data_IF_551322644368
#
_entry.id   IF_551322644368
#
_cell.length_a   1.000
_cell.length_b   1.000
_cell.length_c   1.000
_cell.angle_alpha   90.00
_cell.angle_beta   90.00
_cell.angle_gamma   90.00
#
_symmetry.space_group_name_H-M   'P 1'
#
loop_
_entity.id
_entity.type
_entity.pdbx_description
1 polymer ?
#
# COMPACT_ATOMS: atom_id res chain seq x y z
N UNK A 1 -20.16 7.89 -20.70
CA UNK A 1 -19.15 9.05 -19.98
C UNK A 1 -19.75 8.98 -18.33
N UNK A 2 -20.04 8.07 -17.50
CA UNK A 2 -20.66 8.25 -16.37
C UNK A 2 -19.55 7.91 -15.21
N UNK A 3 -18.34 8.04 -15.74
CA UNK A 3 -17.42 7.52 -14.82
C UNK A 3 -16.12 8.68 -13.79
N UNK A 4 -16.51 9.92 -14.64
CA UNK A 4 -15.97 10.81 -14.52
C UNK A 4 -16.21 11.77 -13.07
N UNK A 5 -17.45 11.34 -12.75
CA UNK A 5 -18.32 12.69 -12.01
C UNK A 5 -17.95 12.27 -10.57
N UNK A 6 -17.67 10.84 -9.86
CA UNK A 6 -17.03 10.53 -8.62
C UNK A 6 -15.92 11.02 -8.10
N UNK A 7 -15.20 11.11 -8.74
CA UNK A 7 -13.42 11.45 -8.92
C UNK A 7 -12.79 12.76 -7.99
N UNK A 8 -13.85 13.58 -7.61
CA UNK A 8 -14.23 15.02 -7.00
C UNK A 8 -13.39 15.22 -5.95
N UNK A 9 -13.34 14.39 -5.22
CA UNK A 9 -12.91 14.22 -4.09
C UNK A 9 -11.48 13.43 -3.43
N UNK A 10 -10.97 12.82 -4.26
CA UNK A 10 -9.85 12.28 -3.58
C UNK A 10 -9.25 13.46 -2.71
N UNK A 11 -8.74 13.14 -0.83
CA UNK A 11 -7.96 14.44 -0.60
C UNK A 11 -6.84 14.55 -1.15
N UNK A 12 -6.71 16.04 -0.55
CA UNK A 12 -5.48 16.41 -1.48
C UNK A 12 -3.96 15.51 -0.43
N UNK A 13 -3.23 14.59 -1.65
CA UNK A 13 -2.24 13.82 -0.92
C UNK A 13 -1.81 14.40 0.22
N UNK A 14 -1.54 13.22 1.15
CA UNK A 14 -0.89 13.60 2.53
C UNK A 14 0.62 13.48 2.35
N UNK A 15 1.91 14.84 2.38
CA UNK A 15 3.34 14.61 2.50
C UNK A 15 3.68 13.84 3.82
N UNK A 16 2.99 13.30 4.46
CA UNK A 16 3.53 12.79 5.90
C UNK A 16 3.82 11.20 6.09
N UNK A 17 5.01 11.22 6.57
CA UNK A 17 5.61 9.86 6.92
C UNK A 17 4.21 8.88 7.29
N UNK A 18 4.27 8.16 6.45
CA UNK A 18 3.41 6.28 6.24
C UNK A 18 4.08 5.68 6.89
N UNK A 19 3.08 4.61 7.76
CA UNK A 19 3.18 3.32 7.90
C UNK A 19 2.68 2.73 6.73
N UNK A 20 3.19 1.08 6.15
CA UNK A 20 2.41 0.72 5.21
C UNK A 20 1.82 -0.97 5.47
N UNK A 21 0.65 -1.22 5.72
CA UNK A 21 0.45 -2.91 6.09
C UNK A 21 0.59 -3.48 4.51
N UNK A 22 0.85 -4.50 3.89
CA UNK A 22 0.16 -5.31 2.61
C UNK A 22 -0.12 -6.51 3.01
N UNK A 23 -1.51 -6.76 2.62
CA UNK A 23 -1.93 -8.32 2.65
C UNK A 23 -1.92 -8.83 1.08
N UNK A 24 -0.56 -9.49 0.81
CA UNK A 24 -0.93 -10.50 -0.57
C UNK A 24 -1.98 -12.06 -0.64
N UNK A 25 -2.79 -11.34 -0.91
CA UNK A 25 -3.95 -12.87 -1.59
C UNK A 25 -3.71 -13.47 -2.71
N UNK A 26 -2.56 -14.51 -2.72
CA UNK A 26 -2.69 -15.30 -4.28
C UNK A 26 -3.78 -16.01 -5.11
N UNK A 27 -3.08 -15.76 -6.55
CA UNK A 27 -4.84 -16.64 -7.12
C UNK A 27 -4.80 -18.06 -6.98
N UNK A 28 -3.43 -18.83 -6.88
CA UNK A 28 -3.07 -19.88 -6.58
C UNK A 28 -1.82 -20.33 -5.60
N UNK A 29 -1.25 -21.47 -5.62
CA UNK A 29 -0.29 -21.65 -5.05
C UNK A 29 1.18 -21.86 -5.93
N UNK A 30 0.95 -21.54 -6.58
CA UNK A 30 2.87 -20.96 -7.35
C UNK A 30 3.15 -20.17 -6.22
N UNK A 31 4.67 -20.70 -6.65
CA UNK A 31 5.56 -19.63 -5.81
C UNK A 31 6.28 -18.36 -6.31
N UNK A 32 5.84 -17.50 -5.09
CA UNK A 32 6.06 -16.05 -5.57
C UNK A 32 6.96 -15.31 -4.77
N UNK A 33 8.22 -14.60 -4.82
CA UNK A 33 8.54 -13.56 -4.14
C UNK A 33 7.72 -12.61 -3.41
N UNK A 34 7.64 -12.19 -2.38
CA UNK A 34 7.10 -11.36 -1.27
C UNK A 34 7.37 -9.95 -2.07
N UNK A 35 8.54 -9.62 -2.51
CA UNK A 35 9.49 -8.25 -3.11
C UNK A 35 8.63 -7.25 -4.22
N UNK A 36 8.36 -8.67 -4.85
CA UNK A 36 8.18 -8.36 -6.74
C UNK A 36 6.79 -7.03 -6.45
N UNK A 37 5.88 -7.10 -5.88
CA UNK A 37 4.69 -6.64 -5.66
C UNK A 37 4.75 -5.06 -5.49
N UNK A 38 5.77 -4.97 -4.56
CA UNK A 38 5.78 -3.71 -3.70
C UNK A 38 5.70 -2.17 -4.57
N UNK A 39 6.71 -2.51 -5.85
CA UNK A 39 6.30 -1.14 -6.88
C UNK A 39 5.30 -0.70 -7.48
N UNK A 40 4.96 -2.20 -7.74
CA UNK A 40 3.86 -1.70 -8.69
C UNK A 40 2.54 -1.45 -8.11
N UNK A 41 2.36 -1.41 -7.08
CA UNK A 41 2.04 -1.13 -5.75
C UNK A 41 1.45 0.40 -5.61
N UNK A 42 3.12 0.42 -5.03
CA UNK A 42 3.32 2.01 -4.80
C UNK A 42 3.41 3.56 -6.15
N UNK A 43 3.86 2.79 -6.71
CA UNK A 43 3.45 3.51 -8.71
C UNK A 43 2.45 3.52 -8.41
N UNK A 44 0.98 2.94 -8.52
CA UNK A 44 -0.03 2.84 -8.83
C UNK A 44 -0.74 3.89 -7.44
N UNK A 45 -0.43 3.86 -6.53
CA UNK A 45 -1.08 4.43 -5.23
C UNK A 45 -0.29 6.05 -5.44
N UNK A 46 1.21 5.93 -6.04
CA UNK A 46 1.53 7.61 -6.35
C UNK A 46 1.00 8.10 -7.44
N UNK A 47 0.18 7.72 -8.61
CA UNK A 47 -0.50 7.30 -9.75
C UNK A 47 -1.85 8.32 -9.83
N UNK A 48 -2.41 7.65 -8.51
CA UNK A 48 -3.73 7.59 -7.68
C UNK A 48 -3.74 8.97 -6.60
N UNK A 49 -2.77 9.41 -6.68
CA UNK A 49 -2.66 10.54 -5.63
C UNK A 49 -2.72 10.25 -4.25
N UNK A 50 -2.72 9.30 -4.05
CA UNK A 50 -3.23 8.55 -2.60
C UNK A 50 -1.85 9.10 -1.43
N UNK A 51 -0.97 9.68 -1.84
CA UNK A 51 0.42 10.35 -1.32
C UNK A 51 0.94 11.43 -2.18
N UNK A 52 2.24 11.98 -2.27
CA UNK A 52 2.85 12.81 -2.69
C UNK A 52 4.37 11.65 -3.69
N UNK A 53 4.35 10.58 -2.60
CA UNK A 53 5.34 9.94 -3.28
C UNK A 53 5.67 8.59 -2.34
N UNK A 54 6.37 7.78 -2.65
CA UNK A 54 6.37 6.40 -2.00
C UNK A 54 7.85 6.41 -1.29
N UNK A 55 8.62 7.52 -1.30
CA UNK A 55 9.83 7.90 -0.09
C UNK A 55 9.50 8.15 0.79
N UNK A 56 7.65 8.51 1.62
CA UNK A 56 7.35 8.41 2.35
C UNK A 56 6.89 7.28 3.60
N UNK A 57 6.97 6.46 2.77
CA UNK A 57 6.62 4.93 3.78
C UNK A 57 8.00 5.15 4.52
N UNK A 58 8.09 5.07 5.55
CA UNK A 58 9.19 4.66 6.90
C UNK A 58 8.73 3.50 7.87
N UNK A 59 7.77 2.67 7.31
CA UNK A 59 7.82 1.07 7.89
C UNK A 59 6.45 0.50 7.14
N UNK A 60 7.05 -0.59 6.53
CA UNK A 60 6.56 -1.18 5.98
C UNK A 60 6.41 -3.10 5.98
N UNK A 61 5.14 -3.50 6.28
CA UNK A 61 5.32 -4.28 6.70
C UNK A 61 4.19 -6.03 5.36
N UNK A 62 4.90 -7.00 5.28
CA UNK A 62 4.15 -7.10 4.03
C UNK A 62 3.92 -8.85 4.49
N UNK A 63 2.89 -9.27 4.23
CA UNK A 63 2.52 -10.60 4.25
C UNK A 63 1.74 -11.43 3.19
N UNK A 64 1.92 -12.97 3.41
CA UNK A 64 0.64 -13.46 2.47
C UNK A 64 -0.35 -13.81 3.34
N UNK A 65 -1.41 -13.42 2.68
CA UNK A 65 -2.76 -14.19 2.98
C UNK A 65 -2.90 -15.47 2.53
N UNK A 66 -4.17 -16.18 2.55
CA UNK A 66 -4.60 -17.11 1.56
C UNK A 66 -5.25 -17.49 0.20
N UNK A 67 -5.02 -18.14 -0.41
CA UNK A 67 -5.67 -18.30 -1.69
C UNK A 67 -7.04 -17.67 -1.87
N UNK A 68 -7.20 -16.66 -2.59
CA UNK A 68 -8.54 -16.60 -2.84
C UNK A 68 -8.45 -16.32 -4.41
N UNK A 69 -9.29 -16.92 -5.31
CA UNK A 69 -9.47 -16.59 -6.53
C UNK A 69 -9.23 -15.45 -7.04
N UNK A 70 -8.85 -15.25 -8.48
CA UNK A 70 -8.49 -14.06 -8.97
C UNK A 70 -7.46 -12.85 -8.26
N UNK A 71 -7.32 -13.50 -6.88
CA UNK A 71 -6.34 -12.66 -6.30
C UNK A 71 -6.45 -11.04 -5.63
N UNK A 72 -5.66 -11.10 -4.72
CA UNK A 72 -6.21 -9.98 -4.20
C UNK A 72 -5.29 -9.24 -3.28
N UNK A 73 -4.96 -7.38 -3.58
CA UNK A 73 -4.34 -6.74 -2.50
C UNK A 73 -4.90 -6.33 -1.72
N UNK A 74 -4.86 -6.55 -0.35
CA UNK A 74 -5.08 -5.61 0.95
C UNK A 74 -3.88 -4.30 0.91
N UNK A 75 -4.61 -3.24 1.57
CA UNK A 75 -3.00 -1.82 1.98
C UNK A 75 -4.08 -1.13 3.00
N UNK A 76 -3.38 -1.38 3.78
CA UNK A 76 -3.55 -0.06 5.03
C UNK A 76 -2.60 0.64 5.32
N UNK A 77 -3.03 2.17 4.92
CA UNK A 77 -1.83 3.22 5.21
C UNK A 77 -2.93 3.70 6.21
N UNK A 78 -1.27 4.10 7.50
CA UNK A 78 -1.77 4.41 8.71
C UNK A 78 -0.36 5.76 8.57
N UNK A 79 -0.81 6.45 9.44
CA UNK A 79 0.20 8.04 9.73
C UNK A 79 1.54 6.95 10.36
N UNK A 80 2.70 7.13 10.10
CA UNK A 80 4.01 6.89 10.69
C UNK A 80 4.15 7.74 11.99
N UNK A 81 4.07 7.12 13.17
CA UNK A 81 4.22 7.06 15.02
C UNK A 81 5.77 6.85 14.56
N UNK A 82 7.15 7.50 15.17
CA UNK A 82 7.96 7.45 15.29
C UNK A 82 8.19 6.95 16.71
N UNK A 83 8.20 5.10 16.95
CA UNK A 83 7.90 4.95 18.13
C UNK A 83 9.31 5.02 19.27
N UNK A 84 9.11 5.70 19.84
CA UNK A 84 10.59 6.53 20.73
C UNK A 84 10.99 4.84 21.11
N UNK A 85 12.39 4.57 20.86
CA UNK A 85 13.25 3.73 21.04
C UNK A 85 12.97 2.97 22.34
N UNK A 86 12.95 2.22 22.63
CA UNK A 86 13.58 1.58 23.46
C UNK A 86 14.62 1.97 23.77
N UNK A 87 15.28 2.89 24.92
CA UNK A 87 16.66 3.29 25.13
C UNK A 87 17.08 1.58 25.80
N UNK A 88 18.28 1.43 25.28
CA UNK A 88 19.17 0.20 25.77
C UNK A 88 20.05 1.25 26.39
#
# INVERSE_FOLDING_TARGET
>A
AAIVEQLRRLPKPTSAPASVEIVLFPPDNRIRDLDNYNKALFDALTHAGVWEDDSQVKRMLVEWGPVIPEGKVEITISKYEKTAGAAA
#
